data_IF_521690045889
#
_entry.id   IF_521690045889
#
_cell.length_a   1.000
_cell.length_b   1.000
_cell.length_c   1.000
_cell.angle_alpha   90.00
_cell.angle_beta   90.00
_cell.angle_gamma   90.00
#
_symmetry.space_group_name_H-M   'P 1'
#
loop_
_entity.id
_entity.type
_entity.pdbx_description
1 polymer ?
#
# COMPACT_ATOMS: atom_id res chain seq x y z
N UNK A 1 -17.49 -9.35 -0.74
CA UNK A 1 -16.76 -7.89 -1.30
C UNK A 1 -15.70 -7.96 -2.01
N UNK A 2 -15.38 -6.74 -2.77
CA UNK A 2 -14.20 -6.77 -3.86
C UNK A 2 -12.83 -5.72 -3.56
N UNK A 3 -12.17 -5.80 -2.96
CA UNK A 3 -10.94 -4.97 -2.47
C UNK A 3 -9.93 -5.07 -3.56
N UNK A 4 -9.95 -3.69 -3.99
CA UNK A 4 -8.74 -3.36 -4.81
C UNK A 4 -7.56 -2.93 -4.08
N UNK A 5 -6.44 -3.46 -4.20
CA UNK A 5 -5.26 -2.79 -3.12
C UNK A 5 -4.11 -2.08 -4.89
N UNK A 6 -4.01 -1.07 -4.81
CA UNK A 6 -3.17 -0.21 -5.34
C UNK A 6 -1.71 -0.27 -4.92
N UNK A 7 -0.37 -0.86 -5.90
CA UNK A 7 0.82 -0.26 -5.52
C UNK A 7 0.94 1.22 -5.80
N UNK A 8 2.25 1.62 -5.13
CA UNK A 8 3.14 2.93 -4.15
C UNK A 8 3.01 3.64 -5.79
N UNK A 9 2.62 4.93 -5.46
CA UNK A 9 1.39 5.76 -6.11
C UNK A 9 2.60 6.58 -6.09
N UNK A 10 3.15 6.83 -7.64
CA UNK A 10 4.23 7.52 -7.85
C UNK A 10 4.37 8.76 -8.79
N UNK A 11 4.72 10.21 -8.20
CA UNK A 11 4.83 11.11 -9.18
C UNK A 11 3.15 11.92 -8.92
N UNK A 12 3.24 13.13 -9.17
CA UNK A 12 1.66 14.07 -9.13
C UNK A 12 0.84 13.76 -10.52
N UNK A 13 1.94 13.35 -12.21
CA UNK A 13 0.69 12.70 -12.65
C UNK A 13 -0.10 11.57 -12.62
N UNK A 14 0.86 11.23 -12.03
CA UNK A 14 -0.18 9.47 -11.19
C UNK A 14 -1.43 9.58 -10.89
N UNK A 15 -1.36 11.07 -9.62
CA UNK A 15 -2.24 11.51 -8.61
C UNK A 15 -3.77 11.74 -9.49
N UNK A 16 -3.38 12.49 -10.95
CA UNK A 16 -4.21 13.03 -12.35
C UNK A 16 -4.95 11.87 -13.11
N UNK A 17 -4.23 11.03 -13.26
CA UNK A 17 -3.91 9.58 -13.69
C UNK A 17 -5.31 9.37 -13.17
N UNK A 18 -5.22 8.89 -11.93
CA UNK A 18 -6.00 8.22 -10.65
C UNK A 18 -7.54 8.80 -10.77
N UNK A 19 -7.52 10.01 -10.85
CA UNK A 19 -8.52 11.29 -10.78
C UNK A 19 -9.59 10.71 -11.74
N UNK A 20 -8.92 10.88 -12.96
CA UNK A 20 -9.74 10.75 -14.68
C UNK A 20 -10.12 9.15 -14.35
N UNK A 21 -9.67 7.89 -14.00
CA UNK A 21 -9.49 6.31 -14.00
C UNK A 21 -10.17 5.68 -12.81
N UNK A 22 -10.08 5.94 -11.82
CA UNK A 22 -9.98 5.18 -10.61
C UNK A 22 -11.38 5.04 -10.51
N UNK A 23 -12.88 5.47 -10.83
CA UNK A 23 -13.98 5.60 -10.58
C UNK A 23 -14.45 4.91 -11.76
N UNK A 24 -13.79 5.00 -12.80
CA UNK A 24 -14.49 4.37 -14.22
C UNK A 24 -14.25 2.67 -13.58
N UNK A 25 -12.87 2.63 -13.55
CA UNK A 25 -12.26 1.23 -13.14
C UNK A 25 -13.35 0.45 -11.62
N UNK A 26 -13.22 1.14 -10.91
CA UNK A 26 -13.69 0.47 -9.29
C UNK A 26 -15.50 0.32 -10.01
N UNK A 27 -15.86 0.90 -10.71
CA UNK A 27 -17.39 0.88 -10.98
C UNK A 27 -17.56 -0.33 -11.88
N UNK A 28 -16.26 -0.41 -12.99
CA UNK A 28 -16.46 -1.86 -13.95
C UNK A 28 -16.08 -3.02 -13.10
N UNK A 29 -15.50 -3.02 -12.52
CA UNK A 29 -14.80 -4.11 -11.53
C UNK A 29 -15.88 -4.25 -10.36
N UNK A 30 -16.52 -3.49 -10.20
CA UNK A 30 -17.41 -3.71 -9.17
C UNK A 30 -16.59 -3.83 -7.36
N UNK A 31 -15.54 -2.93 -7.40
CA UNK A 31 -15.06 -2.68 -5.81
C UNK A 31 -15.57 -1.72 -5.51
N UNK A 32 -15.59 -2.90 -3.63
CA UNK A 32 -16.55 -1.81 -2.85
C UNK A 32 -15.90 -0.70 -2.04
N UNK A 33 -14.29 -1.73 -2.28
CA UNK A 33 -12.93 -0.91 -1.02
C UNK A 33 -11.59 -0.88 -2.36
N UNK A 34 -11.14 0.38 -1.47
CA UNK A 34 -10.00 0.71 -2.36
C UNK A 34 -8.55 1.05 -1.69
N UNK A 35 -7.63 0.08 -1.29
CA UNK A 35 -6.74 0.68 -0.44
C UNK A 35 -5.42 1.15 -1.35
N UNK A 36 -4.48 1.89 -1.47
CA UNK A 36 -3.74 2.76 -2.09
C UNK A 36 -2.43 3.02 -1.00
N UNK A 37 -1.24 2.01 -1.80
CA UNK A 37 0.19 2.90 -1.00
C UNK A 37 0.47 4.17 -1.60
N UNK A 38 0.61 5.30 -0.87
CA UNK A 38 0.72 7.14 -1.72
C UNK A 38 2.12 7.41 -1.08
N UNK A 39 3.01 6.75 -0.08
CA UNK A 39 4.24 7.16 -0.03
C UNK A 39 5.02 8.12 -0.95
N UNK A 40 4.89 7.90 -2.01
CA UNK A 40 5.56 8.60 -3.62
C UNK A 40 5.02 9.38 -4.41
N UNK A 41 4.01 10.19 -3.80
CA UNK A 41 2.96 10.78 -4.36
C UNK A 41 3.71 12.18 -5.27
N UNK A 42 4.99 12.55 -4.00
CA UNK A 42 5.48 13.87 -3.95
C UNK A 42 6.56 13.74 -4.74
N UNK A 43 7.03 13.92 -5.91
CA UNK A 43 8.49 14.06 -6.34
C UNK A 43 10.00 12.43 -6.42
N UNK A 44 8.81 11.34 -5.80
CA UNK A 44 9.21 10.16 -5.20
C UNK A 44 9.69 9.85 -3.63
N UNK A 45 9.56 11.10 -2.87
CA UNK A 45 9.03 11.12 -1.69
C UNK A 45 8.55 11.57 -0.88
N UNK A 46 7.46 10.79 -0.52
CA UNK A 46 6.59 11.18 0.84
C UNK A 46 5.24 11.67 0.07
N UNK A 47 4.13 11.70 0.85
CA UNK A 47 2.73 11.57 0.56
C UNK A 47 2.25 13.08 1.14
N UNK A 48 1.92 14.12 0.23
CA UNK A 48 1.74 15.65 0.23
C UNK A 48 -0.04 15.54 0.95
N UNK A 49 -0.15 16.67 1.55
CA UNK A 49 -1.67 16.64 2.59
C UNK A 49 -2.29 16.95 0.97
N UNK A 50 -1.96 17.87 0.01
CA UNK A 50 -2.60 17.89 -1.13
C UNK A 50 -3.63 16.95 -1.95
N UNK A 51 -2.05 16.02 -2.37
CA UNK A 51 -1.96 15.24 -2.93
C UNK A 51 -2.71 13.65 -2.19
N UNK A 52 -2.57 13.85 -0.66
CA UNK A 52 -3.21 12.86 -0.29
C UNK A 52 -4.77 13.08 -0.48
N UNK A 53 -5.55 14.71 -0.12
CA UNK A 53 -6.61 14.80 -0.45
C UNK A 53 -7.28 14.54 -1.64
N UNK A 54 -6.44 14.95 -2.69
CA UNK A 54 -6.69 14.80 -4.42
C UNK A 54 -7.46 12.87 -4.38
N UNK A 55 -6.13 12.23 -3.79
CA UNK A 55 -6.50 10.74 -3.90
C UNK A 55 -7.74 10.18 -3.37
N UNK A 56 -8.09 10.50 -1.65
CA UNK A 56 -9.05 10.18 -0.79
C UNK A 56 -10.58 11.04 -2.07
N UNK A 57 -10.47 12.01 -2.55
CA UNK A 57 -11.20 12.44 -3.15
C UNK A 57 -11.48 12.13 -4.66
N UNK A 58 -10.93 11.09 -4.98
CA UNK A 58 -10.99 9.75 -6.45
C UNK A 58 -11.55 8.79 -6.60
N UNK A 59 -11.70 8.58 -5.09
CA UNK A 59 -12.12 7.06 -4.81
C UNK A 59 -11.01 6.11 -3.87
N UNK A 60 -9.80 6.69 -3.43
CA UNK A 60 -9.27 5.81 -2.94
C UNK A 60 -9.65 6.26 -1.52
N UNK A 61 -10.05 5.51 -0.44
CA UNK A 61 -10.94 4.68 0.50
C UNK A 61 -9.73 4.98 1.80
N UNK A 62 -8.05 4.38 1.42
CA UNK A 62 -7.15 4.35 2.53
C UNK A 62 -5.90 4.14 2.34
N UNK A 63 -4.98 5.17 2.58
CA UNK A 63 -3.85 5.49 1.98
C UNK A 63 -3.26 4.62 3.14
N UNK A 64 -2.46 3.61 2.37
CA UNK A 64 -0.86 3.47 3.53
C UNK A 64 0.16 4.35 2.79
N UNK A 65 1.49 4.19 3.61
CA UNK A 65 2.34 4.77 3.59
C UNK A 65 3.41 3.47 3.75
N UNK A 66 5.10 4.35 3.91
CA UNK A 66 5.93 3.25 3.92
C UNK A 66 7.14 4.20 5.16
N UNK A 67 8.54 3.77 4.39
CA UNK A 67 9.54 4.41 4.73
C UNK A 67 9.79 5.75 4.42
N UNK A 68 8.88 6.20 3.48
CA UNK A 68 9.02 7.67 3.01
C UNK A 68 8.26 8.66 3.58
N UNK A 69 7.52 7.84 4.87
CA UNK A 69 6.31 8.53 5.49
C UNK A 69 6.70 10.26 5.90
N UNK A 70 7.83 10.49 6.17
CA UNK A 70 8.39 11.56 7.09
C UNK A 70 8.51 12.32 5.44
N UNK A 71 8.29 12.19 4.50
CA UNK A 71 9.38 12.72 3.10
C UNK A 71 8.75 14.46 3.33
N UNK A 72 7.37 14.74 3.96
CA UNK A 72 6.72 15.73 3.75
C UNK A 72 6.63 15.76 5.13
N UNK A 73 6.80 17.12 5.45
CA UNK A 73 5.89 17.57 6.76
C UNK A 73 4.41 18.04 6.76
N UNK A 74 4.00 18.69 5.69
CA UNK A 74 2.92 19.38 5.38
C UNK A 74 1.58 17.92 5.75
N UNK A 75 1.90 16.97 5.56
CA UNK A 75 0.92 15.53 6.10
C UNK A 75 1.09 15.29 7.79
N UNK A 76 2.19 15.52 8.15
CA UNK A 76 2.28 15.32 9.76
C UNK A 76 0.82 15.77 10.73
N UNK A 77 -0.26 17.29 10.70
CA UNK A 77 -0.84 17.18 11.20
C UNK A 77 -2.21 16.80 10.84
N UNK A 78 -2.34 16.15 9.25
CA UNK A 78 -2.93 15.42 9.04
C UNK A 78 -3.25 14.11 9.15
N UNK A 79 -1.97 13.06 9.70
CA UNK A 79 -2.02 11.57 9.90
C UNK A 79 -2.65 11.77 11.32
N UNK A 80 -2.49 12.82 12.27
CA UNK A 80 -2.67 12.84 13.79
C UNK A 80 -4.61 13.11 13.59
N UNK A 81 -4.80 13.84 12.18
CA UNK A 81 -6.18 13.78 12.36
C UNK A 81 -7.68 13.66 11.63
N UNK A 82 -6.69 12.05 11.13
CA UNK A 82 -7.57 11.38 9.74
C UNK A 82 -7.18 9.85 10.13
N UNK A 83 -8.68 9.07 9.74
CA UNK A 83 -8.66 7.83 9.81
C UNK A 83 -7.97 7.36 8.46
N UNK A 84 -8.44 8.13 7.44
CA UNK A 84 -7.90 7.68 6.01
C UNK A 84 -6.43 7.60 5.29
N UNK A 85 -5.43 8.02 6.33
CA UNK A 85 -4.31 7.97 5.82
C UNK A 85 -3.45 7.02 6.97
N UNK A 86 -2.55 6.48 7.17
CA UNK A 86 -2.29 5.20 7.65
C UNK A 86 -0.31 5.34 7.49
N UNK A 87 0.18 5.34 8.82
CA UNK A 87 1.65 4.96 9.04
C UNK A 87 2.21 3.86 8.57
N UNK A 88 3.15 3.22 8.76
CA UNK A 88 3.34 1.84 9.64
C UNK A 88 3.13 1.75 11.11
N UNK A 89 2.56 1.21 11.14
CA UNK A 89 2.40 -0.27 13.20
C UNK A 89 3.92 0.35 14.12
N UNK A 90 4.80 -0.47 13.14
CA UNK A 90 6.05 -0.45 13.44
C UNK A 90 7.09 0.58 14.34
N UNK A 91 6.50 1.81 13.86
CA UNK A 91 6.91 3.24 14.13
C UNK A 91 6.63 3.03 15.80
N UNK A 92 7.35 4.28 16.67
CA UNK A 92 7.15 4.74 18.15
C UNK A 92 6.04 5.29 18.00
N UNK A 93 5.38 4.48 19.62
CA UNK A 93 3.93 5.40 19.22
C UNK A 93 4.03 7.32 19.55
N UNK A 94 4.87 8.00 19.79
CA UNK A 94 5.26 9.38 19.81
C UNK A 94 5.27 9.97 18.35
N UNK A 95 5.27 8.94 17.10
CA UNK A 95 5.04 9.39 16.04
C UNK A 95 3.74 9.72 15.13
N UNK A 96 3.81 11.14 14.73
CA UNK A 96 2.79 11.69 14.05
C UNK A 96 1.41 10.21 13.32
N UNK A 97 0.03 10.00 13.61
CA UNK A 97 -0.73 9.35 12.97
C UNK A 97 -0.89 7.84 13.68
N UNK A 98 -1.41 7.05 13.39
CA UNK A 98 -1.88 5.77 13.35
C UNK A 98 -1.64 4.89 12.64
N UNK A 99 -0.90 3.46 12.91
CA UNK A 99 -0.50 2.45 12.11
C UNK A 99 -1.40 1.38 11.56
N UNK A 100 -3.46 1.58 11.96
CA UNK A 100 -4.12 1.29 11.53
C UNK A 100 -5.71 1.84 11.74
N UNK A 101 -6.10 1.48 10.91
CA UNK A 101 -7.72 1.99 10.52
C UNK A 101 -8.74 1.28 10.56
N UNK A 102 -10.22 1.28 11.34
CA UNK A 102 -11.18 0.29 11.09
C UNK A 102 -12.22 1.37 10.10
N UNK A 103 -13.05 1.01 9.07
CA UNK A 103 -13.48 1.72 8.15
C UNK A 103 -14.64 0.41 8.20
N UNK A 104 -16.08 1.24 7.80
CA UNK A 104 -17.22 0.60 7.29
C UNK A 104 -17.70 0.51 6.18
N UNK A 105 -17.80 -0.94 5.41
CA UNK A 105 -17.98 -0.84 4.29
C UNK A 105 -19.29 -1.83 3.93
N UNK A 106 -20.36 -1.43 3.25
CA UNK A 106 -21.58 -1.83 3.43
C UNK A 106 -21.87 -2.59 4.76
N UNK A 107 -21.63 -2.47 5.73
CA UNK A 107 -21.93 -3.09 7.26
C UNK A 107 -20.79 -3.91 7.48
N UNK A 108 -19.79 -4.10 6.72
CA UNK A 108 -18.36 -4.67 7.42
C UNK A 108 -17.42 -4.13 8.06
N UNK A 109 -16.67 -4.20 8.97
CA UNK A 109 -15.66 -3.74 9.66
C UNK A 109 -14.56 -4.08 8.88
N UNK A 110 -13.70 -3.58 8.32
CA UNK A 110 -12.28 -3.79 7.71
C UNK A 110 -12.00 -2.89 8.53
N UNK A 111 -10.60 -3.97 8.98
CA UNK A 111 -9.67 -3.38 9.56
C UNK A 111 -8.26 -3.19 8.70
N UNK A 112 -8.05 -2.32 8.50
CA UNK A 112 -6.58 -2.03 7.70
C UNK A 112 -5.51 -1.49 8.55
N UNK A 113 -3.99 -2.65 7.97
CA UNK A 113 -2.53 -2.20 8.71
C UNK A 113 -1.63 -2.00 7.99
N UNK A 114 -0.73 -1.13 8.41
CA UNK A 114 -0.01 -0.99 7.48
C UNK A 114 1.63 -1.49 8.46
N UNK A 115 2.25 -2.06 8.04
CA UNK A 115 3.66 -2.66 8.77
C UNK A 115 4.69 -2.38 7.48
N UNK A 116 6.07 -1.62 8.36
CA UNK A 116 7.33 -1.61 7.67
C UNK A 116 8.11 -2.82 7.89
N UNK A 117 8.49 -3.31 7.17
CA UNK A 117 10.42 -4.47 6.85
C UNK A 117 11.17 -3.45 7.59
N UNK A 118 12.12 -4.44 7.92
CA UNK A 118 13.37 -4.22 9.06
C UNK A 118 14.56 -4.63 7.84
N UNK A 119 14.05 -6.02 7.33
CA UNK A 119 16.01 -6.67 6.58
C UNK A 119 15.97 -5.43 5.40
N UNK A 120 17.15 -5.12 5.56
CA UNK A 120 17.59 -3.92 4.53
C UNK A 120 16.88 -2.61 4.27
N UNK A 121 16.38 -2.02 5.74
CA UNK A 121 15.55 -0.94 6.08
C UNK A 121 15.57 -0.76 7.33
N UNK A 122 15.30 0.82 7.84
CA UNK A 122 15.16 1.18 8.93
C UNK A 122 14.91 0.17 10.26
N UNK A 123 15.86 0.24 11.14
CA UNK A 123 15.82 -0.36 12.35
C UNK A 123 14.39 -0.05 13.54
N UNK A 124 13.54 -0.60 12.88
CA UNK A 124 12.28 -0.96 13.71
C UNK A 124 12.04 -1.41 14.14
N UNK A 125 10.72 -1.59 15.61
CA UNK A 125 9.97 -2.35 16.41
C UNK A 125 9.85 -3.97 14.96
N UNK A 126 9.54 -4.93 15.78
CA UNK A 126 9.44 -6.21 14.57
C UNK A 126 7.85 -5.70 14.22
N UNK A 127 7.84 -6.14 12.98
CA UNK A 127 6.74 -5.75 12.05
C UNK A 127 5.92 -6.78 12.71
N UNK A 128 6.39 -7.93 12.64
CA UNK A 128 5.22 -8.89 13.17
C UNK A 128 4.45 -8.84 14.50
N UNK A 129 4.90 -8.73 15.72
CA UNK A 129 4.35 -8.26 16.95
C UNK A 129 4.19 -6.82 17.11
N UNK A 130 3.80 -6.11 16.22
CA UNK A 130 3.51 -4.47 15.94
C UNK A 130 2.36 -5.00 15.28
N UNK A 131 1.59 -5.83 14.36
CA UNK A 131 0.44 -6.20 13.93
C UNK A 131 -0.25 -7.21 14.60
N UNK A 132 0.64 -8.38 15.35
CA UNK A 132 -0.42 -9.02 16.36
C UNK A 132 -0.61 -8.21 17.28
N UNK A 133 -0.44 -6.82 17.74
CA UNK A 133 -0.70 -6.51 18.86
C UNK A 133 -2.11 -5.32 18.20
N UNK A 134 -1.83 -4.72 17.55
CA UNK A 134 -3.15 -4.22 16.29
C UNK A 134 -4.35 -5.20 17.00
N UNK A 135 -4.11 -6.55 15.99
CA UNK A 135 -4.91 -8.04 15.59
C UNK A 135 -5.24 -8.15 16.82
N UNK A 136 -5.44 -7.95 17.97
CA UNK A 136 -5.67 -8.60 19.42
C UNK A 136 -6.25 -6.95 20.06
N UNK A 137 -5.45 -5.79 20.22
CA UNK A 137 -6.26 -4.50 20.46
C UNK A 137 -7.83 -4.33 19.56
N UNK A 138 -7.55 -4.50 18.52
CA UNK A 138 -9.41 -4.78 17.38
C UNK A 138 -9.97 -5.59 17.26
N UNK A 139 -9.66 -7.03 18.06
CA UNK A 139 -10.09 -8.51 17.92
C UNK A 139 -12.02 -8.37 18.08
N UNK A 140 -12.44 -7.64 18.50
CA UNK A 140 -13.73 -7.53 19.07
C UNK A 140 -14.26 -6.15 17.85
N UNK A 141 -13.54 -5.88 16.82
CA UNK A 141 -14.10 -4.71 15.87
C UNK A 141 -13.87 -4.99 14.67
N UNK A 142 -13.67 -5.95 14.12
CA UNK A 142 -13.51 -6.04 12.84
C UNK A 142 -13.98 -7.47 12.56
N UNK A 143 -14.34 -7.18 11.28
CA UNK A 143 -14.81 -8.86 10.35
C UNK A 143 -13.91 -9.00 9.71
N UNK A 144 -13.15 -7.99 8.89
CA UNK A 144 -11.93 -8.39 7.57
C UNK A 144 -10.82 -7.65 8.24
N UNK A 145 -9.90 -8.38 7.92
CA UNK A 145 -8.54 -7.28 8.28
C UNK A 145 -7.58 -7.80 6.99
N UNK A 146 -7.15 -6.50 6.82
CA UNK A 146 -5.86 -6.20 5.03
C UNK A 146 -4.75 -5.97 5.93
N UNK A 147 -3.45 -6.47 5.34
CA UNK A 147 -2.09 -5.79 5.36
C UNK A 147 -1.08 -5.74 4.49
N UNK A 148 -1.02 -4.32 4.38
CA UNK A 148 -0.23 -3.82 3.71
C UNK A 148 1.60 -3.69 3.80
N UNK A 149 2.11 -4.55 4.11
CA UNK A 149 3.77 -5.12 4.24
C UNK A 149 4.58 -4.63 3.29
N UNK A 150 4.60 -2.99 3.71
CA UNK A 150 5.70 -2.03 3.02
C UNK A 150 7.18 -2.66 3.09
N UNK A 151 8.29 -3.55 2.50
CA UNK A 151 9.32 -3.77 2.49
C UNK A 151 9.95 -4.47 1.34
N UNK A 152 11.61 -4.11 1.71
CA UNK A 152 12.82 -4.74 0.86
C UNK A 152 12.19 -6.15 0.45
N UNK A 153 12.65 -6.83 1.75
CA UNK A 153 12.85 -8.39 1.12
C UNK A 153 11.57 -9.27 0.86
N UNK A 154 11.88 -9.83 0.23
CA UNK A 154 10.89 -10.87 -0.25
C UNK A 154 10.80 -11.72 0.65
N UNK A 155 11.39 -12.14 0.98
CA UNK A 155 11.78 -13.10 1.86
C UNK A 155 10.63 -12.94 3.74
N UNK A 156 10.98 -11.55 4.16
CA UNK A 156 10.36 -10.97 4.78
C UNK A 156 8.35 -10.90 4.55
N UNK A 157 7.78 -10.54 3.24
CA UNK A 157 7.04 -10.54 3.01
C UNK A 157 6.18 -11.54 2.69
N UNK A 158 6.81 -12.72 2.45
CA UNK A 158 6.37 -14.46 2.29
C UNK A 158 6.17 -14.88 3.82
N UNK A 159 7.32 -14.58 4.80
CA UNK A 159 7.00 -15.33 6.27
C UNK A 159 5.93 -14.45 6.68
N UNK A 160 5.68 -13.11 6.51
CA UNK A 160 4.70 -12.58 6.96
C UNK A 160 3.28 -12.88 6.70
N UNK A 161 3.39 -13.12 5.51
CA UNK A 161 2.29 -13.42 4.71
C UNK A 161 1.52 -15.51 5.44
N UNK A 162 2.53 -16.11 5.46
CA UNK A 162 2.75 -17.25 5.80
C UNK A 162 2.24 -16.96 7.24
N UNK A 163 2.91 -16.74 8.09
CA UNK A 163 2.60 -16.28 9.85
C UNK A 163 1.39 -15.49 10.03
N UNK A 164 0.94 -14.46 9.29
CA UNK A 164 -0.66 -14.25 9.26
C UNK A 164 -1.70 -14.78 8.70
N UNK A 165 -1.36 -15.97 8.10
CA UNK A 165 -2.51 -16.71 7.14
C UNK A 165 -3.37 -17.37 8.06
N UNK A 166 -4.36 -16.91 7.90
CA UNK A 166 -5.88 -16.84 8.87
C UNK A 166 -6.02 -16.13 9.54
N UNK A 167 -5.51 -14.81 10.02
CA UNK A 167 -5.51 -14.04 11.18
C UNK A 167 -6.07 -12.82 10.08
N UNK A 168 -5.32 -12.87 9.27
CA UNK A 168 -6.10 -11.49 8.30
C UNK A 168 -6.23 -11.87 6.92
N UNK A 169 -7.36 -11.37 6.80
CA UNK A 169 -7.76 -11.61 5.03
C UNK A 169 -7.28 -11.35 3.53
N UNK A 170 -6.58 -10.39 3.69
CA UNK A 170 -5.86 -10.09 2.58
C UNK A 170 -4.62 -9.48 2.67
N UNK A 171 -3.44 -10.08 2.41
CA UNK A 171 -2.20 -9.57 2.65
C UNK A 171 -0.98 -8.99 1.47
N UNK A 172 -0.79 -8.50 1.08
CA UNK A 172 -0.13 -7.84 0.21
C UNK A 172 1.18 -6.95 0.32
N UNK A 173 2.28 -6.95 -0.40
CA UNK A 173 3.15 -6.26 0.15
C UNK A 173 3.38 -5.48 -1.34
N UNK A 174 4.30 -3.84 -0.54
CA UNK A 174 4.40 -2.91 -1.76
C UNK A 174 5.72 -2.20 -1.22
N UNK A 175 6.81 -1.78 -1.73
CA UNK A 175 7.78 -0.86 -1.81
C UNK A 175 9.11 -1.03 -2.70
N UNK A 176 8.82 -2.12 -3.42
CA UNK A 176 9.75 -2.64 -4.44
C UNK A 176 9.34 -2.14 -5.80
N UNK A 177 7.97 -1.87 -5.99
CA UNK A 177 7.64 -1.47 -7.40
C UNK A 177 7.74 -2.20 -8.48
N UNK A 178 7.83 -3.68 -8.40
CA UNK A 178 8.13 -4.50 -9.54
C UNK A 178 6.30 -5.84 -8.93
N UNK A 179 5.75 -5.96 -10.00
CA UNK A 179 4.52 -6.67 -9.71
C UNK A 179 4.87 -8.43 -9.61
N UNK A 180 5.25 -8.76 -8.66
CA UNK A 180 5.06 -10.09 -8.30
C UNK A 180 4.07 -11.02 -9.14
N UNK A 181 4.39 -12.27 -9.64
CA UNK A 181 3.42 -13.40 -10.53
C UNK A 181 2.92 -14.37 -9.64
N UNK A 182 2.73 -13.98 -8.12
CA UNK A 182 2.61 -15.16 -7.31
C UNK A 182 1.07 -14.85 -6.34
N UNK A 183 0.45 -14.66 -6.64
CA UNK A 183 -1.21 -13.73 -6.30
C UNK A 183 -1.93 -15.26 -6.01
N UNK A 184 -2.16 -15.68 -4.67
CA UNK A 184 -3.00 -16.60 -4.52
C UNK A 184 -3.63 -16.84 -3.08
N UNK A 185 -4.67 -17.63 -2.82
CA UNK A 185 -5.06 -17.96 -1.79
C UNK A 185 -4.27 -18.79 -0.70
N UNK A 186 -3.72 -18.68 0.57
CA UNK A 186 -2.90 -19.42 1.09
C UNK A 186 -3.96 -20.42 2.04
N UNK A 187 -3.57 -21.21 2.70
CA UNK A 187 -4.04 -22.68 3.15
C UNK A 187 -5.08 -22.14 4.10
N UNK A 188 -4.86 -21.37 4.89
CA UNK A 188 -5.64 -21.12 5.60
C UNK A 188 -6.34 -20.06 5.32
N UNK A 189 -6.97 -19.36 4.28
CA UNK A 189 -7.88 -18.80 3.35
C UNK A 189 -7.44 -17.21 3.27
N UNK A 190 -6.43 -17.12 3.37
CA UNK A 190 -5.85 -15.60 3.32
C UNK A 190 -5.36 -15.43 1.90
N UNK A 191 -5.65 -14.12 0.94
CA UNK A 191 -5.41 -13.62 -0.16
C UNK A 191 -4.12 -13.09 0.21
N UNK A 192 -2.76 -13.39 -0.91
CA UNK A 192 -1.46 -13.27 -0.52
C UNK A 192 -1.11 -12.84 -2.25
N UNK A 193 -0.56 -11.74 -1.80
CA UNK A 193 0.59 -11.34 -3.10
C UNK A 193 1.89 -10.99 -2.58
N UNK A 194 2.97 -11.10 -2.91
CA UNK A 194 4.31 -10.58 -2.62
C UNK A 194 4.87 -9.31 -2.78
N UNK A 195 4.25 -8.82 -4.42
CA UNK A 195 4.47 -7.05 -4.42
C UNK A 195 3.58 -6.78 -5.46
N UNK A 196 2.76 -5.71 -4.96
CA UNK A 196 1.33 -4.72 -5.94
C UNK A 196 2.06 -4.50 -6.93
N UNK A 197 3.59 -3.96 -7.44
CA UNK A 197 3.69 -3.42 -8.08
C UNK A 197 3.98 -1.80 -7.84
N UNK A 198 4.25 -1.14 -8.76
CA UNK A 198 3.68 0.53 -9.23
C UNK A 198 2.81 0.51 -9.83
N UNK A 199 2.13 1.63 -9.48
CA UNK A 199 1.06 2.92 -9.69
C UNK A 199 1.78 4.03 -10.36
N UNK A 200 2.30 4.13 -11.67
CA UNK A 200 3.07 5.02 -12.37
C UNK A 200 3.88 5.50 -13.50
N UNK A 201 4.37 6.08 -13.69
CA UNK A 201 5.56 5.83 -15.21
C UNK A 201 5.93 4.96 -15.68
N UNK A 202 5.30 4.51 -16.41
CA UNK A 202 6.13 2.71 -17.36
C UNK A 202 7.63 2.75 -17.74
N UNK A 203 7.77 4.03 -18.33
CA UNK A 203 9.33 4.18 -19.20
C UNK A 203 10.31 4.85 -18.04
N UNK A 204 10.49 4.67 -17.12
CA UNK A 204 11.19 4.87 -15.97
C UNK A 204 11.78 3.77 -15.45
N UNK A 205 12.80 3.79 -13.96
CA UNK A 205 13.19 2.37 -13.45
C UNK A 205 12.84 2.77 -12.12
N UNK A 206 11.82 1.94 -11.86
CA UNK A 206 10.88 1.98 -10.66
C UNK A 206 10.24 3.27 -10.52
N UNK A 207 10.18 4.11 -11.50
CA UNK A 207 8.91 5.50 -11.59
C UNK A 207 9.95 6.81 -11.90
N UNK A 208 11.26 6.19 -11.51
CA UNK A 208 12.25 6.98 -11.66
C UNK A 208 12.45 7.80 -13.20
N UNK A 209 13.20 8.70 -13.62
CA UNK A 209 14.01 9.47 -15.12
C UNK A 209 15.23 7.98 -15.35
N UNK A 210 15.01 7.05 -16.27
CA UNK A 210 16.28 6.55 -16.68
C UNK A 210 17.25 6.88 -16.93
N UNK A 211 17.63 8.04 -16.72
CA UNK A 211 18.99 8.81 -17.45
C UNK A 211 19.50 9.27 -16.01
N UNK A 212 18.98 9.58 -15.13
CA UNK A 212 19.26 9.57 -13.76
C UNK A 212 19.99 8.46 -12.69
N UNK A 213 19.09 7.60 -12.88
CA UNK A 213 19.32 6.34 -12.52
C UNK A 213 20.69 5.77 -13.35
N UNK A 214 20.76 5.62 -14.63
CA UNK A 214 21.52 4.82 -15.21
C UNK A 214 23.08 5.52 -15.06
N UNK A 215 23.03 6.92 -15.27
CA UNK A 215 23.90 7.73 -14.11
C UNK A 215 24.60 7.72 -13.44
N UNK A 216 23.97 7.51 -12.26
CA UNK A 216 24.65 6.96 -10.60
C UNK A 216 24.77 5.50 -10.42
N UNK A 217 24.23 4.62 -11.49
CA UNK A 217 24.86 2.89 -11.66
C UNK A 217 26.39 3.10 -12.32
N UNK A 218 26.08 3.65 -13.33
CA UNK A 218 27.57 3.47 -14.15
C UNK A 218 28.94 4.39 -13.67
N UNK A 219 28.20 5.12 -13.15
CA UNK A 219 29.34 6.55 -12.44
C UNK A 219 29.74 6.22 -11.35
N UNK A 220 28.61 6.23 -10.64
CA UNK A 220 28.80 5.75 -8.73
C UNK A 220 28.58 7.54 -8.35
N UNK A 221 28.29 8.21 -9.03
CA UNK A 221 28.21 10.18 -8.56
C UNK A 221 27.05 10.60 -7.96
N UNK A 222 26.56 11.46 -7.46
CA UNK A 222 25.23 11.60 -6.91
C UNK A 222 24.60 12.36 -8.16
N UNK A 223 23.33 12.07 -8.27
CA UNK A 223 22.56 12.68 -9.62
C UNK A 223 20.82 12.43 -8.61
N UNK A 224 20.13 14.28 -8.85
CA UNK A 224 19.18 13.92 -8.02
C UNK A 224 17.99 13.30 -9.08
N UNK A 225 17.00 12.63 -8.30
CA UNK A 225 15.88 11.63 -9.00
C UNK A 225 14.99 12.65 -9.49
N UNK A 226 14.55 12.17 -10.70
CA UNK A 226 12.95 12.92 -10.93
C UNK A 226 12.02 11.94 -11.22
N UNK A 227 10.43 11.90 -11.44
CA UNK A 227 9.71 11.24 -12.17
C UNK A 227 9.97 11.01 -13.31
N UNK A 228 9.85 10.07 -13.86
CA UNK A 228 9.91 9.66 -15.26
C UNK A 228 8.98 10.15 -16.27
N UNK A 229 9.06 10.55 -17.08
CA UNK A 229 7.81 10.88 -17.86
C UNK A 229 7.44 9.83 -18.76
N UNK A 230 6.17 10.14 -19.41
CA UNK A 230 5.57 8.81 -20.39
C UNK A 230 3.86 8.45 -19.69
N UNK A 231 3.80 7.10 -20.01
CA UNK A 231 2.45 6.79 -19.77
C UNK A 231 2.40 5.81 -18.60
N UNK A 232 0.97 6.72 -17.68
CA UNK A 232 0.99 5.68 -16.15
C UNK A 232 0.35 4.25 -16.55
N UNK A 233 0.64 3.42 -16.09
CA UNK A 233 -0.03 2.08 -15.73
C UNK A 233 -0.28 2.07 -14.26
N UNK A 234 -1.26 1.67 -13.63
CA UNK A 234 -1.80 1.33 -12.53
C UNK A 234 -1.67 -0.17 -12.15
N UNK A 235 -0.79 -0.57 -11.48
CA UNK A 235 -0.72 -1.36 -10.69
C UNK A 235 -1.04 -1.83 -9.75
N UNK A 236 -1.89 -3.03 -9.26
CA UNK A 236 -2.68 -3.24 -7.95
C UNK A 236 -3.27 -5.01 -7.97
N UNK A 237 -3.69 -5.56 -6.80
CA UNK A 237 -4.69 -6.57 -7.36
C UNK A 237 -5.86 -6.52 -6.72
N UNK A 238 -6.92 -7.54 -6.72
CA UNK A 238 -8.39 -7.57 -6.65
C UNK A 238 -8.30 -8.81 -5.99
N UNK A 239 -8.70 -8.35 -4.45
CA UNK A 239 -8.92 -9.35 -3.93
C UNK A 239 -10.52 -9.79 -3.68
N UNK A 240 -10.71 -11.11 -4.00
CA UNK A 240 -12.44 -10.91 -3.48
C UNK A 240 -12.84 -12.28 -2.63
N UNK A 241 -13.42 -11.51 -1.65
CA UNK A 241 -13.13 -12.06 0.05
C UNK A 241 -14.84 -12.18 0.53
N UNK A 242 -15.09 -13.31 1.03
CA UNK A 242 -16.41 -14.04 1.74
C UNK A 242 -16.41 -13.01 2.89
N UNK A 243 -16.93 -12.26 3.25
CA UNK A 243 -16.82 -11.43 4.67
C UNK A 243 -17.62 -12.13 5.31
N UNK A 244 -18.44 -13.29 5.40
CA UNK A 244 -19.37 -13.85 6.70
C UNK A 244 -18.37 -14.98 6.84
N UNK A 245 -17.60 -15.26 5.93
CA UNK A 245 -16.28 -16.74 5.90
C UNK A 245 -15.21 -15.94 6.55
N UNK A 246 -14.52 -14.33 6.09
CA UNK A 246 -13.73 -13.41 6.78
C UNK A 246 -12.40 -14.39 5.87
N UNK A 247 -12.82 -14.59 4.40
CA UNK A 247 -11.64 -15.53 3.84
C UNK A 247 -11.72 -14.96 2.61
N UNK A 248 -10.10 -14.95 1.85
CA UNK A 248 -10.36 -14.32 0.14
C UNK A 248 -10.52 -15.98 -0.72
N UNK A 249 -11.43 -15.69 -1.20
CA UNK A 249 -12.15 -16.31 -2.60
C UNK A 249 -10.92 -16.52 -3.55
N UNK A 250 -10.65 -15.50 -4.44
CA UNK A 250 -9.50 -15.33 -5.14
C UNK A 250 -8.77 -14.09 -4.72
N UNK A 251 -7.37 -13.88 -5.45
CA UNK A 251 -6.84 -13.10 -5.48
C UNK A 251 -5.81 -12.84 -7.62
N UNK A 252 -6.33 -11.42 -7.82
CA UNK A 252 -6.22 -11.26 -9.06
C UNK A 252 -5.40 -10.17 -9.38
N UNK A 253 -3.98 -9.97 -10.49
CA UNK A 253 -3.43 -8.67 -11.04
C UNK A 253 -4.11 -8.38 -11.13
N UNK A 254 -3.84 -6.74 -11.23
CA UNK A 254 -4.73 -5.77 -12.25
C UNK A 254 -3.53 -4.47 -12.90
N UNK A 255 -3.98 -4.47 -13.67
CA UNK A 255 -3.23 -3.01 -14.44
C UNK A 255 -4.24 -2.73 -15.95
N UNK A 256 -4.48 -1.04 -15.04
CA UNK A 256 -5.36 -0.34 -16.11
C UNK A 256 -4.52 1.39 -16.16
#
# INVERSE_FOLDING_TARGET
MRILALGDIVGLKTVAYLKDNLWSFRKSNKIDFVVANGENTNDIFGLGLDEAKELLACGVDVLTTGNHVWGRRDIYDFLDNTEAVIRPANYPSGAPGSGYTVINVDGFKVLCINALGTVFMDSLSSPFEAVDAVLEREKENYDIAILDVHAEATSEKLAMGLYFDGKVTAIFGTHTHVQTADERVLEKGSGYITDLGMTGPKNGILGVDKDCVLYRFLTKMPKRYTVADGEIEAQGAVFEIDPFAKKTLSVKRVKF
#
